data_IF_103300549658
#
_entry.id   IF_103300549658
#
_cell.length_a   1.000
_cell.length_b   1.000
_cell.length_c   1.000
_cell.angle_alpha   90.00
_cell.angle_beta   90.00
_cell.angle_gamma   90.00
#
_symmetry.space_group_name_H-M   'P 1'
#
loop_
_entity.id
_entity.type
_entity.pdbx_description
1 polymer ?
#
# COMPACT_ATOMS: atom_id res chain seq x y z
N UNK A 1 24.17 -14.17 15.39
CA UNK A 1 24.61 -12.99 14.60
C UNK A 1 23.23 -13.27 13.64
N UNK A 2 22.46 -12.07 13.55
CA UNK A 2 21.27 -12.48 12.76
C UNK A 2 21.58 -12.30 11.40
N UNK A 3 21.39 -12.67 10.47
CA UNK A 3 21.51 -12.67 9.01
C UNK A 3 20.44 -10.90 8.73
N UNK A 4 21.41 -10.09 8.61
CA UNK A 4 20.81 -9.10 8.19
C UNK A 4 19.55 -8.47 7.20
N UNK A 5 19.75 -9.78 5.89
CA UNK A 5 19.38 -9.97 4.82
C UNK A 5 18.80 -11.20 4.75
N UNK A 6 17.91 -11.57 3.80
CA UNK A 6 17.42 -12.91 3.43
C UNK A 6 17.26 -12.68 1.68
N UNK A 7 18.21 -13.38 1.13
CA UNK A 7 18.11 -13.21 -0.81
C UNK A 7 17.07 -14.00 -1.33
N UNK A 8 16.11 -13.38 -2.15
CA UNK A 8 14.78 -14.11 -2.55
C UNK A 8 15.41 -13.88 -4.50
N UNK A 9 14.68 -14.73 -5.08
CA UNK A 9 15.00 -14.80 -6.65
C UNK A 9 13.51 -14.17 -7.43
N UNK A 10 13.54 -13.38 -7.85
CA UNK A 10 12.44 -12.82 -8.75
C UNK A 10 12.26 -12.58 -10.13
N UNK A 11 11.04 -13.11 -10.78
CA UNK A 11 11.40 -13.23 -12.39
C UNK A 11 10.51 -11.86 -12.34
N UNK A 12 10.56 -11.19 -13.74
CA UNK A 12 10.40 -10.43 -14.06
C UNK A 12 10.08 -10.54 -15.56
N UNK A 13 9.14 -9.58 -16.00
CA UNK A 13 9.07 -9.63 -18.08
C UNK A 13 10.22 -8.43 -18.16
N UNK A 14 10.90 -9.12 -19.24
CA UNK A 14 11.55 -8.13 -19.56
C UNK A 14 11.61 -6.78 -19.32
N UNK A 15 10.61 -5.88 -20.29
CA UNK A 15 10.38 -4.74 -20.17
C UNK A 15 10.07 -3.93 -18.48
N UNK A 16 9.61 -4.75 -18.03
CA UNK A 16 9.42 -4.10 -16.45
C UNK A 16 10.97 -3.91 -16.00
N UNK A 17 11.43 -5.31 -16.01
CA UNK A 17 13.00 -5.18 -15.53
C UNK A 17 13.86 -4.03 -16.12
N UNK A 18 14.13 -3.57 -17.59
CA UNK A 18 14.37 -2.35 -18.19
C UNK A 18 13.72 -0.87 -17.08
N UNK A 19 12.46 -0.80 -17.06
CA UNK A 19 11.35 -0.20 -16.84
C UNK A 19 11.71 0.46 -15.19
N UNK A 20 12.55 -0.76 -14.42
CA UNK A 20 13.14 -0.70 -13.04
C UNK A 20 14.35 -0.48 -12.87
N UNK A 21 15.25 -1.05 -14.07
CA UNK A 21 16.57 -0.64 -14.19
C UNK A 21 16.81 1.19 -14.07
N UNK A 22 16.12 1.34 -15.08
CA UNK A 22 16.18 2.83 -15.60
C UNK A 22 15.38 3.57 -14.02
N UNK A 23 14.47 3.15 -13.64
CA UNK A 23 14.27 4.05 -12.13
C UNK A 23 15.08 3.94 -11.15
N UNK A 24 15.60 2.85 -10.67
CA UNK A 24 16.79 2.66 -9.94
C UNK A 24 18.16 3.50 -10.32
N UNK A 25 18.25 3.81 -11.48
CA UNK A 25 19.50 4.75 -12.07
C UNK A 25 19.34 6.59 -11.65
N UNK A 26 18.11 6.30 -12.14
CA UNK A 26 17.78 7.89 -12.25
C UNK A 26 17.21 8.45 -10.57
N UNK A 27 16.84 7.22 -9.80
CA UNK A 27 16.95 7.56 -8.05
C UNK A 27 18.51 7.25 -6.83
N UNK A 28 19.32 6.76 -7.45
CA UNK A 28 20.60 6.45 -7.07
C UNK A 28 20.12 5.43 -5.88
N UNK A 29 19.24 4.01 -6.62
CA UNK A 29 19.19 3.24 -5.38
C UNK A 29 19.18 1.37 -6.29
N UNK A 30 19.27 0.79 -5.70
CA UNK A 30 19.01 -0.49 -6.66
C UNK A 30 18.08 -1.30 -6.55
N UNK A 31 17.83 -2.05 -7.97
CA UNK A 31 16.64 -2.47 -7.33
C UNK A 31 16.08 -3.22 -6.51
N UNK A 32 16.56 -3.63 -6.20
CA UNK A 32 16.27 -4.42 -4.76
C UNK A 32 16.10 -3.79 -3.72
N UNK A 33 16.65 -2.63 -3.32
CA UNK A 33 15.99 -1.68 -2.39
C UNK A 33 14.29 -1.08 -2.66
N UNK A 34 14.10 -1.06 -4.20
CA UNK A 34 13.25 -0.66 -4.79
C UNK A 34 12.07 -1.55 -4.34
N UNK A 35 12.07 -2.78 -4.98
CA UNK A 35 11.24 -4.01 -4.60
C UNK A 35 11.30 -3.89 -3.08
N UNK A 36 12.00 -3.88 -2.39
CA UNK A 36 12.21 -3.90 -0.58
C UNK A 36 10.91 -2.92 -0.07
N UNK A 37 11.34 -1.65 -0.47
CA UNK A 37 10.10 -0.73 -0.22
C UNK A 37 9.05 -0.83 -0.87
N UNK A 38 8.83 -0.85 -2.26
CA UNK A 38 7.42 -1.68 -2.60
C UNK A 38 6.62 -2.47 -1.27
N UNK A 39 7.00 -3.66 -1.28
CA UNK A 39 6.98 -4.75 -0.19
C UNK A 39 6.31 -3.96 0.55
N UNK A 40 7.15 -3.26 1.44
CA UNK A 40 7.00 -3.31 3.04
C UNK A 40 5.43 -2.00 2.60
N UNK A 41 5.66 -1.55 1.66
CA UNK A 41 4.60 -0.18 1.21
C UNK A 41 3.52 -1.34 1.42
N UNK A 42 3.41 -2.23 0.28
CA UNK A 42 2.08 -2.49 0.66
C UNK A 42 1.38 -3.39 1.21
N UNK A 43 2.60 -4.03 2.03
CA UNK A 43 2.18 -4.40 3.71
C UNK A 43 1.39 -3.65 5.11
N UNK A 44 2.03 -2.49 4.65
CA UNK A 44 1.62 -1.60 5.41
C UNK A 44 0.21 -0.74 5.02
N UNK A 45 0.43 -0.50 3.48
CA UNK A 45 -1.36 -0.31 3.13
C UNK A 45 -2.32 -1.47 3.63
N UNK A 46 -1.94 -2.80 3.47
CA UNK A 46 -2.72 -4.24 4.00
C UNK A 46 -3.14 -3.74 5.84
N UNK A 47 -2.26 -3.28 6.33
CA UNK A 47 -2.23 -3.56 7.74
C UNK A 47 -3.11 -2.14 8.38
N UNK A 48 -2.54 -1.06 7.72
CA UNK A 48 -3.46 0.07 7.97
C UNK A 48 -4.97 -0.42 7.70
N UNK A 49 -5.74 -1.05 6.68
CA UNK A 49 -6.79 -1.39 6.02
C UNK A 49 -7.48 -2.04 7.24
N UNK A 50 -6.94 -3.60 7.75
CA UNK A 50 -6.99 -4.24 8.75
C UNK A 50 -7.22 -3.34 10.08
N UNK A 51 -6.54 -1.67 10.73
CA UNK A 51 -6.59 -1.91 11.47
C UNK A 51 -8.02 -0.97 11.36
N UNK A 52 -8.34 -0.10 10.13
CA UNK A 52 -9.51 0.85 9.99
C UNK A 52 -10.48 -0.13 10.22
N UNK A 53 -10.74 -1.66 9.70
CA UNK A 53 -11.85 -2.47 9.95
C UNK A 53 -12.18 -3.08 11.12
N UNK A 54 -10.75 -3.33 12.19
CA UNK A 54 -10.60 -4.05 13.86
C UNK A 54 -11.88 -2.30 14.28
N UNK A 55 -11.16 -0.90 14.37
CA UNK A 55 -11.75 0.24 15.10
C UNK A 55 -13.00 0.41 14.98
N UNK A 56 -13.50 -0.15 13.79
CA UNK A 56 -15.06 0.26 12.68
C UNK A 56 -15.88 -0.58 13.75
N UNK A 57 -15.21 -1.79 14.18
CA UNK A 57 -16.69 -3.19 14.79
C UNK A 57 -17.58 -3.00 15.24
N UNK A 58 -17.36 -1.22 16.24
CA UNK A 58 -18.12 -0.76 17.25
C UNK A 58 -19.24 0.31 16.77
N UNK A 59 -19.09 0.65 15.35
CA UNK A 59 -19.61 2.19 14.80
C UNK A 59 -21.19 1.18 14.17
N UNK A 60 -22.34 2.23 14.62
CA UNK A 60 -23.34 1.90 14.54
C UNK A 60 -23.53 2.26 12.99
N UNK A 61 -24.36 1.03 12.94
CA UNK A 61 -25.24 0.91 11.41
C UNK A 61 -26.20 2.24 11.22
N UNK A 62 -26.14 3.10 10.19
CA UNK A 62 -26.75 4.41 9.53
C UNK A 62 -27.19 3.53 8.87
N UNK A 63 -28.93 4.41 8.58
CA UNK A 63 -29.82 4.18 7.57
C UNK A 63 -29.24 4.85 6.18
N UNK A 64 -29.39 4.46 4.56
CA UNK A 64 -28.95 5.31 3.51
C UNK A 64 -29.34 6.40 3.72
N UNK A 65 -30.51 7.13 3.93
CA UNK A 65 -31.06 8.67 4.45
C UNK A 65 -29.89 9.39 5.25
N UNK A 66 -30.01 8.71 6.56
CA UNK A 66 -29.30 9.02 7.33
C UNK A 66 -27.89 9.91 6.93
N UNK A 67 -27.14 8.46 6.00
CA UNK A 67 -25.87 8.75 5.32
C UNK A 67 -25.90 10.10 4.16
N UNK A 68 -26.84 9.88 3.41
CA UNK A 68 -27.38 11.17 2.40
C UNK A 68 -27.33 12.42 2.87
N UNK A 69 -28.34 12.51 4.07
CA UNK A 69 -28.26 13.86 4.64
C UNK A 69 -27.02 14.32 5.31
N UNK A 70 -26.09 13.87 5.69
CA UNK A 70 -25.12 13.88 6.39
C UNK A 70 -23.54 14.39 5.22
N UNK A 71 -24.00 13.50 4.50
CA UNK A 71 -23.18 14.07 3.14
C UNK A 71 -23.39 15.07 2.42
N UNK A 72 -24.75 15.82 2.04
CA UNK A 72 -25.01 17.05 1.57
C UNK A 72 -24.75 17.67 2.73
N UNK A 73 -24.63 17.81 3.77
CA UNK A 73 -24.56 18.95 5.26
C UNK A 73 -22.95 18.91 5.21
N UNK A 74 -22.33 18.09 4.61
CA UNK A 74 -20.92 18.28 4.59
C UNK A 74 -20.71 18.65 3.35
N UNK A 75 -21.36 18.98 2.49
CA UNK A 75 -20.85 19.52 0.74
C UNK A 75 -20.09 18.82 -0.21
N UNK A 76 -20.42 17.48 0.35
CA UNK A 76 -19.68 15.68 -0.42
C UNK A 76 -20.31 15.49 -1.48
N UNK A 77 -21.53 16.30 -1.37
CA UNK A 77 -22.89 16.10 -2.50
C UNK A 77 -23.44 17.23 -2.80
#
# INVERSE_FOLDING_TARGET
>A
MSNLSKRSTIYFEPAIHQALKMRAASSDVSISELIDEAVRLLMREDQEDLAAISERVNEPEVTYEIFLNELKANGKI
#
